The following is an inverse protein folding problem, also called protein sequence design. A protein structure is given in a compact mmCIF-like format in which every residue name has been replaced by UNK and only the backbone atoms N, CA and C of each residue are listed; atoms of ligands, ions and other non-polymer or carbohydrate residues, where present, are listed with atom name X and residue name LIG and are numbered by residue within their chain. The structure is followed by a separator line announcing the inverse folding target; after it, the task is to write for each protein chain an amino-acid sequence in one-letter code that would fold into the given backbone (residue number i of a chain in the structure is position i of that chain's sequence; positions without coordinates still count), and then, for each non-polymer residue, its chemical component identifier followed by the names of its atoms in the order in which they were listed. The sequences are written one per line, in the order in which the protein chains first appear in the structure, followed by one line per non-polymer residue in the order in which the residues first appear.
data_IF_242574474893
#
_entry.id   IF_242574474893
#
_cell.length_a   1.000
_cell.length_b   1.000
_cell.length_c   1.000
_cell.angle_alpha   90.00
_cell.angle_beta   90.00
_cell.angle_gamma   90.00
#
_symmetry.space_group_name_H-M   'P 1'
#
loop_
_entity.id
_entity.type
_entity.pdbx_description
1 polymer ?
#
# COMPACT_ATOMS: atom_id res chain seq x y z
N UNK A 1 19.71 1.55 -50.35
CA UNK A 1 20.31 1.09 -49.46
C UNK A 1 18.83 0.55 -49.13
N UNK A 2 18.29 -0.66 -48.98
CA UNK A 2 16.87 -1.09 -49.14
C UNK A 2 16.96 -1.52 -47.88
N UNK A 3 15.60 -0.67 -46.69
CA UNK A 3 15.76 -0.83 -45.06
C UNK A 3 14.78 -2.23 -45.05
N UNK A 4 15.13 -2.76 -43.81
CA UNK A 4 14.28 -4.68 -43.79
C UNK A 4 13.19 -4.77 -43.07
N UNK A 5 12.77 -3.62 -42.63
CA UNK A 5 11.84 -3.63 -41.60
C UNK A 5 9.84 -3.68 -42.79
N UNK A 6 9.90 -4.71 -43.40
CA UNK A 6 8.61 -4.78 -43.74
C UNK A 6 7.99 -6.22 -43.07
N UNK A 7 7.01 -5.56 -42.43
CA UNK A 7 6.22 -6.49 -41.72
C UNK A 7 6.37 -7.26 -40.60
N UNK A 8 5.20 -6.90 -39.58
CA UNK A 8 4.57 -7.20 -38.79
C UNK A 8 3.48 -6.26 -37.71
N UNK A 9 2.66 -6.31 -38.36
CA UNK A 9 1.05 -5.77 -38.14
C UNK A 9 0.35 -6.46 -37.98
N UNK A 10 0.03 -7.21 -37.21
CA UNK A 10 -0.97 -8.10 -36.84
C UNK A 10 -2.08 -7.70 -35.65
N UNK A 11 -2.78 -6.38 -35.78
CA UNK A 11 -3.74 -6.34 -34.82
C UNK A 11 -5.18 -7.68 -35.15
N UNK A 12 -5.26 -8.39 -34.27
CA UNK A 12 -6.64 -9.36 -34.09
C UNK A 12 -7.45 -8.47 -33.55
N UNK A 13 -8.36 -7.85 -34.41
CA UNK A 13 -9.65 -7.41 -33.45
C UNK A 13 -10.29 -8.46 -33.69
N UNK A 14 -11.41 -8.58 -32.60
CA UNK A 14 -11.90 -9.68 -32.32
C UNK A 14 -13.06 -9.21 -32.29
N UNK A 15 -14.24 -9.50 -32.93
CA UNK A 15 -15.60 -9.55 -32.84
C UNK A 15 -16.03 -9.25 -32.09
N UNK A 16 -17.40 -8.55 -31.16
CA UNK A 16 -17.91 -9.16 -30.13
C UNK A 16 -19.34 -9.14 -30.60
N UNK A 17 -19.86 -10.47 -30.66
CA UNK A 17 -20.97 -11.42 -30.78
C UNK A 17 -21.80 -11.51 -29.70
N UNK A 18 -22.57 -10.73 -29.58
CA UNK A 18 -23.84 -10.94 -28.48
C UNK A 18 -25.23 -11.46 -29.03
N UNK A 19 -25.62 -12.45 -27.95
CA UNK A 19 -27.18 -12.95 -28.06
C UNK A 19 -27.54 -14.26 -28.41
N UNK A 20 -27.15 -15.06 -27.28
CA UNK A 20 -28.33 -15.94 -26.51
C UNK A 20 -28.44 -17.15 -26.54
N UNK A 21 -28.89 -18.48 -25.90
CA UNK A 21 -28.82 -19.59 -25.79
C UNK A 21 -29.34 -20.33 -26.32
N UNK A 22 -28.85 -21.30 -26.82
CA UNK A 22 -29.60 -23.24 -27.22
C UNK A 22 -29.18 -24.20 -26.61
N UNK A 23 -29.86 -24.78 -25.46
CA UNK A 23 -29.53 -25.62 -24.93
C UNK A 23 -30.21 -27.27 -26.29
N UNK A 24 -29.01 -27.28 -26.91
CA UNK A 24 -29.04 -28.66 -27.46
C UNK A 24 -28.08 -29.48 -27.11
N UNK A 25 -28.60 -30.37 -26.32
CA UNK A 25 -27.54 -31.34 -25.89
C UNK A 25 -27.63 -32.48 -26.94
N UNK A 26 -26.41 -32.90 -27.55
CA UNK A 26 -26.11 -34.43 -27.60
C UNK A 26 -24.57 -34.09 -27.55
N UNK A 27 -23.75 -35.42 -26.41
CA UNK A 27 -22.36 -35.12 -26.65
C UNK A 27 -22.03 -35.41 -25.04
N UNK A 28 -21.82 -36.51 -24.80
CA UNK A 28 -21.72 -37.05 -23.24
C UNK A 28 -20.01 -36.26 -23.05
N UNK A 29 -19.58 -35.48 -22.86
CA UNK A 29 -18.21 -35.12 -23.08
C UNK A 29 -18.67 -34.18 -21.02
N UNK A 30 -17.74 -35.23 -20.44
CA UNK A 30 -17.24 -34.74 -18.76
C UNK A 30 -17.29 -33.43 -19.04
N UNK A 31 -18.46 -32.34 -18.50
CA UNK A 31 -17.99 -31.46 -17.84
C UNK A 31 -16.57 -31.32 -16.64
N UNK A 32 -15.27 -31.45 -17.39
CA UNK A 32 -14.19 -31.65 -16.15
C UNK A 32 -14.37 -30.24 -15.66
N UNK A 33 -14.30 -30.13 -14.16
CA UNK A 33 -14.45 -29.05 -13.24
C UNK A 33 -13.42 -28.12 -13.46
N UNK A 34 -13.23 -26.79 -14.31
CA UNK A 34 -12.19 -26.20 -14.25
C UNK A 34 -11.36 -26.17 -13.37
N UNK A 35 -9.89 -26.92 -13.31
CA UNK A 35 -9.26 -26.81 -12.33
C UNK A 35 -8.78 -25.08 -12.03
N UNK A 36 -9.34 -24.20 -10.94
CA UNK A 36 -8.72 -23.17 -11.20
C UNK A 36 -7.14 -23.27 -10.65
N UNK A 37 -6.43 -22.62 -11.55
CA UNK A 37 -5.12 -22.60 -11.82
C UNK A 37 -4.56 -21.43 -10.57
N UNK A 38 -3.99 -21.75 -9.43
CA UNK A 38 -3.47 -21.01 -8.71
C UNK A 38 -2.58 -19.73 -9.40
N UNK A 39 -3.00 -18.83 -9.10
CA UNK A 39 -2.10 -17.68 -10.05
C UNK A 39 -1.13 -17.00 -8.91
N UNK A 40 -0.08 -17.20 -9.87
CA UNK A 40 1.97 -16.63 -8.65
C UNK A 40 2.21 -15.27 -9.40
N UNK A 41 2.54 -14.37 -8.61
CA UNK A 41 3.12 -13.43 -9.70
C UNK A 41 4.26 -13.53 -8.39
N UNK A 42 5.46 -13.40 -9.67
CA UNK A 42 6.65 -13.13 -8.96
C UNK A 42 6.84 -11.43 -9.03
N UNK A 43 8.24 -10.78 -8.09
CA UNK A 43 8.20 -9.63 -7.31
C UNK A 43 9.80 -9.86 -7.13
N UNK A 44 10.53 -8.66 -7.65
CA UNK A 44 11.68 -8.67 -7.50
C UNK A 44 12.29 -7.49 -6.20
N UNK A 45 12.99 -8.08 -5.41
CA UNK A 45 13.53 -7.64 -3.96
C UNK A 45 15.10 -7.36 -4.65
N UNK A 46 14.91 -5.76 -4.32
CA UNK A 46 16.13 -4.95 -5.07
C UNK A 46 16.44 -4.54 -3.89
N UNK A 47 17.70 -5.04 -2.79
CA UNK A 47 18.51 -4.57 -2.05
C UNK A 47 19.48 -3.22 -1.98
N UNK A 48 19.92 -2.65 -3.70
CA UNK A 48 21.10 -2.13 -4.05
C UNK A 48 22.20 -2.44 -3.56
N UNK A 49 23.54 -1.58 -3.11
CA UNK A 49 24.52 -2.02 -3.11
C UNK A 49 24.78 -2.94 -1.35
N UNK A 50 24.15 -4.01 -1.52
CA UNK A 50 24.16 -4.83 -0.17
C UNK A 50 25.70 -5.80 -0.19
N UNK A 51 26.33 -6.22 0.44
CA UNK A 51 27.73 -6.94 0.34
C UNK A 51 26.84 -8.68 -0.02
N UNK A 52 27.33 -9.14 -1.09
CA UNK A 52 26.63 -10.43 -1.52
C UNK A 52 26.88 -12.17 -0.39
N UNK A 53 27.79 -11.15 0.30
CA UNK A 53 28.20 -12.21 1.44
C UNK A 53 27.10 -12.48 2.35
N UNK A 54 25.89 -11.17 2.66
CA UNK A 54 25.14 -11.01 3.49
C UNK A 54 23.91 -12.02 3.01
N UNK A 55 23.78 -11.89 2.15
CA UNK A 55 22.60 -13.11 1.44
C UNK A 55 23.37 -14.84 1.66
N UNK A 56 24.41 -14.90 1.33
CA UNK A 56 24.71 -16.60 1.66
C UNK A 56 24.99 -16.64 2.84
N UNK A 57 25.06 -15.83 4.02
CA UNK A 57 25.74 -16.01 5.49
C UNK A 57 24.41 -15.76 6.35
N UNK A 58 23.48 -14.87 5.62
CA UNK A 58 22.11 -14.98 6.35
C UNK A 58 21.40 -15.81 7.30
N UNK A 59 21.57 -15.58 8.78
CA UNK A 59 20.46 -17.13 9.55
C UNK A 59 19.02 -17.25 9.49
N UNK A 60 19.05 -15.41 9.46
CA UNK A 60 17.70 -15.25 9.12
C UNK A 60 16.84 -14.41 7.77
N UNK A 61 15.92 -14.74 7.23
CA UNK A 61 15.08 -13.56 6.26
C UNK A 61 13.84 -13.09 6.85
N UNK A 62 13.28 -12.40 7.00
CA UNK A 62 11.93 -11.88 7.47
C UNK A 62 11.38 -10.74 6.63
N UNK A 63 10.61 -10.73 6.38
CA UNK A 63 9.28 -10.09 5.40
C UNK A 63 8.09 -9.81 6.11
N UNK A 64 7.75 -8.27 6.12
CA UNK A 64 6.60 -8.14 6.61
C UNK A 64 6.38 -6.87 5.85
N UNK A 65 4.80 -6.51 5.60
CA UNK A 65 3.86 -5.77 4.82
C UNK A 65 4.20 -5.99 3.74
N UNK A 66 4.40 -6.97 3.14
CA UNK A 66 4.68 -7.22 1.29
C UNK A 66 3.39 -6.50 0.40
N UNK A 67 1.84 -6.40 1.04
CA UNK A 67 0.97 -5.47 0.50
C UNK A 67 0.54 -4.73 1.16
N UNK A 68 1.84 -3.85 2.39
CA UNK A 68 1.53 -2.36 2.02
C UNK A 68 2.48 -2.02 1.36
N UNK A 69 1.87 0.22 1.42
CA UNK A 69 3.08 0.28 0.36
C UNK A 69 4.58 0.80 0.43
N UNK A 70 4.75 0.27 2.49
CA UNK A 70 6.19 0.29 2.63
C UNK A 70 6.42 -1.05 3.60
N UNK A 71 6.62 -2.23 2.95
CA UNK A 71 6.92 -3.40 3.60
C UNK A 71 8.43 -3.37 4.40
N UNK A 72 8.54 -4.10 5.14
CA UNK A 72 10.30 -4.58 6.02
C UNK A 72 10.47 -5.56 5.50
N UNK A 73 12.29 -5.68 5.38
CA UNK A 73 12.92 -6.86 5.50
C UNK A 73 14.11 -6.54 6.68
N UNK A 74 14.00 -8.24 7.11
CA UNK A 74 15.32 -8.21 7.91
C UNK A 74 16.06 -8.97 7.54
N UNK A 75 17.62 -8.99 7.37
CA UNK A 75 18.63 -9.71 6.86
C UNK A 75 19.27 -9.80 8.40
N UNK A 76 19.48 -11.06 8.95
CA UNK A 76 20.04 -10.99 10.21
C UNK A 76 19.36 -10.01 11.03
N UNK A 77 20.97 -9.01 11.49
CA UNK A 77 20.76 -7.73 11.85
C UNK A 77 19.95 -6.58 11.84
N UNK A 78 20.71 -6.80 10.54
CA UNK A 78 19.88 -5.50 9.40
C UNK A 78 18.69 -5.21 8.79
N UNK A 79 17.83 -4.25 8.79
CA UNK A 79 16.53 -3.91 8.78
C UNK A 79 16.55 -2.92 7.50
N UNK A 80 15.54 -2.81 6.60
CA UNK A 80 15.30 -2.11 5.79
C UNK A 80 13.95 -1.95 5.41
N UNK A 81 13.86 -0.62 4.80
CA UNK A 81 12.38 -0.28 4.02
C UNK A 81 12.19 -0.18 3.27
N UNK A 82 10.98 -1.14 2.41
CA UNK A 82 10.98 -0.75 0.82
C UNK A 82 10.11 -0.12 0.25
N UNK A 83 10.49 0.15 -0.92
CA UNK A 83 9.12 0.97 -1.67
C UNK A 83 8.99 -0.22 -2.96
N UNK A 84 7.41 -0.11 -3.17
CA UNK A 84 6.63 -0.66 -4.49
C UNK A 84 7.20 0.14 -5.27
N UNK A 85 7.92 -0.43 -6.28
CA UNK A 85 8.02 -0.26 -7.99
C UNK A 85 7.36 -1.20 -8.82
N UNK A 86 6.79 -0.39 -10.04
CA UNK A 86 6.98 -0.86 -11.53
C UNK A 86 7.94 -0.51 -12.28
N UNK A 87 8.29 -1.74 -12.72
CA UNK A 87 9.68 -1.88 -13.79
C UNK A 87 8.80 -1.15 -15.22
N UNK A 88 10.27 -0.50 -15.92
CA UNK A 88 9.44 0.31 -17.80
C UNK A 88 9.51 -1.26 -18.72
N UNK A 89 10.10 -1.98 -18.49
CA UNK A 89 10.09 -3.65 -18.87
C UNK A 89 9.73 -4.55 -18.01
N UNK A 90 9.69 -5.93 -18.58
CA UNK A 90 9.64 -7.19 -17.85
C UNK A 90 11.26 -7.91 -17.70
N UNK A 91 11.38 -8.01 -16.10
CA UNK A 91 12.56 -8.86 -15.63
C UNK A 91 12.59 -10.14 -16.08
N UNK A 92 13.71 -10.97 -16.35
CA UNK A 92 13.32 -12.19 -16.41
C UNK A 92 14.50 -13.13 -15.52
N UNK A 93 14.15 -13.93 -14.68
CA UNK A 93 14.46 -14.93 -14.25
C UNK A 93 15.17 -15.84 -14.84
N UNK A 94 16.67 -16.46 -15.07
CA UNK A 94 16.63 -17.99 -16.12
C UNK A 94 17.24 -18.81 -14.66
N UNK A 95 17.17 -19.80 -14.94
CA UNK A 95 17.47 -21.17 -14.47
C UNK A 95 18.06 -21.95 -15.91
N UNK A 96 19.29 -22.32 -16.16
CA UNK A 96 19.99 -22.54 -17.01
C UNK A 96 19.43 -21.87 -18.37
N UNK A 97 18.47 -22.64 -19.31
CA UNK A 97 17.75 -22.14 -20.69
C UNK A 97 16.26 -21.76 -20.50
N UNK A 98 15.89 -22.06 -19.25
CA UNK A 98 14.36 -21.90 -18.94
C UNK A 98 14.14 -20.46 -18.05
N UNK A 99 12.51 -19.74 -18.72
CA UNK A 99 12.61 -18.95 -17.87
C UNK A 99 11.78 -19.23 -16.68
N UNK A 100 12.06 -18.96 -15.20
CA UNK A 100 11.57 -19.62 -13.89
C UNK A 100 10.19 -18.04 -13.47
N UNK A 101 10.82 -17.20 -13.74
CA UNK A 101 10.50 -15.81 -13.14
C UNK A 101 9.94 -15.27 -13.61
N UNK A 102 8.83 -14.03 -14.38
CA UNK A 102 8.64 -12.84 -14.99
C UNK A 102 8.51 -11.65 -14.14
N UNK A 103 8.79 -10.68 -13.78
CA UNK A 103 8.32 -9.43 -12.75
C UNK A 103 8.26 -8.37 -13.82
N UNK A 104 7.57 -7.48 -13.55
CA UNK A 104 6.97 -6.05 -13.87
C UNK A 104 7.16 -5.21 -12.84
N UNK A 105 7.74 -5.76 -11.23
CA UNK A 105 7.18 -5.33 -10.03
C UNK A 105 8.63 -5.37 -9.36
N UNK A 106 8.63 -4.59 -8.37
CA UNK A 106 9.41 -4.35 -7.55
C UNK A 106 9.80 -3.82 -6.34
N UNK A 107 10.56 -4.17 -5.56
CA UNK A 107 10.03 -3.37 -4.28
C UNK A 107 11.74 -3.17 -3.67
N UNK A 108 12.20 -1.61 -3.30
CA UNK A 108 13.46 -0.89 -3.42
C UNK A 108 13.39 -0.78 -1.90
N UNK A 109 14.65 -1.93 -1.50
CA UNK A 109 14.98 -2.10 -0.32
C UNK A 109 15.97 -0.81 0.06
N UNK A 110 15.70 0.02 1.20
CA UNK A 110 17.12 0.89 1.90
C UNK A 110 17.19 0.38 3.35
N UNK A 111 18.23 -0.01 4.03
CA UNK A 111 18.34 0.00 4.97
C UNK A 111 18.23 1.35 5.54
N UNK A 112 17.85 1.15 7.10
CA UNK A 112 17.18 1.53 8.10
C UNK A 112 17.42 1.09 9.41
N UNK A 113 17.66 2.08 10.25
CA UNK A 113 17.81 2.26 11.62
C UNK A 113 16.54 1.79 12.98
N UNK A 114 16.19 0.84 13.49
CA UNK A 114 15.21 1.14 14.22
C UNK A 114 15.68 2.13 15.77
N UNK A 115 14.76 3.11 15.53
CA UNK A 115 14.82 4.28 17.03
C UNK A 115 13.64 3.28 18.19
N UNK A 116 13.61 2.81 19.20
CA UNK A 116 13.08 3.08 20.25
C UNK A 116 12.21 4.44 20.80
N UNK A 117 10.62 3.89 20.46
CA UNK A 117 9.51 5.27 20.56
C UNK A 117 9.72 5.91 22.17
N UNK A 118 10.32 6.54 22.20
CA UNK A 118 10.32 7.28 23.59
C UNK A 118 8.47 7.49 24.18
N UNK A 119 8.87 7.16 25.63
CA UNK A 119 7.37 6.72 25.98
C UNK A 119 6.94 8.16 26.49
N UNK A 120 6.24 8.89 25.54
CA UNK A 120 5.26 10.25 25.90
C UNK A 120 4.60 9.95 26.92
N UNK A 121 5.18 10.40 28.16
CA UNK A 121 4.45 11.02 28.91
C UNK A 121 3.14 11.35 28.84
N UNK A 122 1.62 10.67 29.00
CA UNK A 122 0.01 11.50 28.57
C UNK A 122 0.47 12.51 29.31
N UNK A 123 0.29 13.74 28.42
CA UNK A 123 0.13 15.30 28.62
C UNK A 123 -0.87 15.55 28.98
N UNK A 124 -1.24 16.11 29.98
CA UNK A 124 -2.87 16.49 30.61
C UNK A 124 -3.61 16.38 29.15
N UNK A 125 -4.72 15.41 29.51
CA UNK A 125 -5.71 15.52 28.89
C UNK A 125 -6.33 16.93 28.78
N UNK A 126 -6.61 17.89 27.54
CA UNK A 126 -7.40 19.59 27.67
C UNK A 126 -8.52 18.65 27.35
N UNK A 127 -9.23 18.08 28.77
CA UNK A 127 -10.89 18.41 28.32
C UNK A 127 -11.18 19.76 27.84
N UNK A 128 -11.88 19.50 27.11
CA UNK A 128 -12.45 21.01 26.37
C UNK A 128 -13.86 21.25 27.16
N UNK A 129 -14.02 21.74 28.24
CA UNK A 129 -15.45 22.07 28.63
C UNK A 129 -16.14 22.68 27.75
N UNK A 130 -17.20 21.94 26.96
CA UNK A 130 -18.30 22.65 26.50
C UNK A 130 -18.46 24.49 26.30
N UNK A 131 -19.16 24.91 25.44
CA UNK A 131 -19.31 26.66 25.75
C UNK A 131 -20.74 26.61 26.73
N UNK A 132 -20.30 27.90 27.71
CA UNK A 132 -21.08 28.06 28.91
C UNK A 132 -22.27 28.84 28.01
N UNK A 133 -23.32 28.05 28.83
CA UNK A 133 -24.85 28.55 29.13
C UNK A 133 -24.82 29.48 29.37
N UNK A 134 -25.42 30.69 28.87
CA UNK A 134 -25.94 32.12 29.69
C UNK A 134 -27.31 32.09 30.55
N UNK A 135 -26.37 32.66 31.95
CA UNK A 135 -27.48 32.40 32.91
C UNK A 135 -28.86 33.73 32.72
N UNK A 136 -30.07 33.58 32.86
CA UNK A 136 -30.77 34.32 32.75
C UNK A 136 -31.42 34.79 34.15
N UNK A 137 -30.66 36.62 33.31
CA UNK A 137 -31.18 37.69 34.43
C UNK A 137 -32.05 37.91 34.76
N UNK A 138 -33.04 37.32 36.01
CA UNK A 138 -34.71 37.42 36.41
C UNK A 138 -34.45 38.10 37.58
N UNK A 139 -35.21 39.12 37.97
CA UNK A 139 -35.54 39.90 39.31
C UNK A 139 -34.49 40.30 40.24
N UNK A 140 -34.50 41.36 41.13
CA UNK A 140 -35.48 42.28 41.14
C UNK A 140 -35.37 43.12 42.00
N UNK A 141 -35.81 44.40 42.51
CA UNK A 141 -36.31 45.83 43.83
C UNK A 141 -34.84 45.49 44.56
N UNK A 142 -34.64 47.23 45.21
CA UNK A 142 -35.01 47.15 46.17
C UNK A 142 -33.91 49.00 46.41
N UNK A 143 -34.00 49.71 46.34
CA UNK A 143 -34.47 51.19 47.76
C UNK A 143 -33.28 51.62 47.98
N UNK A 144 -33.12 53.03 48.05
CA UNK A 144 -32.96 53.73 49.05
C UNK A 144 -31.61 54.46 48.55
N UNK A 145 -31.53 55.96 47.72
CA UNK A 145 -31.88 57.07 48.69
C UNK A 145 -31.13 57.68 49.52
N UNK A 146 -30.08 58.78 49.00
CA UNK A 146 -29.95 60.24 49.67
C UNK A 146 -28.61 60.54 48.25
N UNK A 147 -28.65 61.95 47.70
CA UNK A 147 -28.48 62.96 48.01
C UNK A 147 -27.23 63.62 48.67
N UNK A 148 -26.97 64.83 47.20
CA UNK A 148 -26.26 66.21 47.75
C UNK A 148 -24.46 65.45 48.39
N UNK A 149 -23.61 66.53 47.64
CA UNK A 149 -23.90 68.10 46.44
C UNK A 149 -22.55 68.31 46.96
N UNK A 150 -21.92 69.41 45.97
CA UNK A 150 -20.83 70.21 46.68
C UNK A 150 -19.43 69.90 45.62
N UNK A 151 -18.66 70.31 44.69
CA UNK A 151 -17.97 72.17 44.66
C UNK A 151 -16.70 71.40 44.93
N UNK A 152 -15.51 71.78 44.43
CA UNK A 152 -15.58 73.16 43.93
C UNK A 152 -14.46 72.68 42.74
#
# INVERSE_FOLDING_TARGET
MSSPYAGLTRSSARPIQDGLPTHLISGGGEVRPVQEEEEEHYLTLDLGAVDPSLLANCASIRLVGLETPTPFLQLGDLVFQGIHTRTLGTELVLDADRVIAQSEHKVLFNPVQLIPKAETEPGPESHDPGPPTRPAKGRARGRGKKRAGGST
#
